data_IF_487204993290
#
_entry.id   IF_487204993290
#
_cell.length_a   1.000
_cell.length_b   1.000
_cell.length_c   1.000
_cell.angle_alpha   90.00
_cell.angle_beta   90.00
_cell.angle_gamma   90.00
#
_symmetry.space_group_name_H-M   'P 1'
#
loop_
_entity.id
_entity.type
_entity.pdbx_description
1 polymer ?
#
# COMPACT_ATOMS: atom_id res chain seq x y z
N UNK A 1 22.15 4.30 -15.68
CA UNK A 1 22.29 5.50 -14.59
C UNK A 1 21.72 4.77 -13.02
N UNK A 2 22.45 3.67 -11.77
CA UNK A 2 22.15 3.26 -11.39
C UNK A 2 21.43 4.30 -10.10
N UNK A 3 20.25 3.39 -9.60
CA UNK A 3 19.10 3.85 -8.46
C UNK A 3 20.00 3.78 -6.89
N UNK A 4 20.38 5.39 -7.17
CA UNK A 4 20.80 5.62 -5.57
C UNK A 4 20.01 5.02 -4.38
N UNK A 5 21.02 5.27 -4.10
CA UNK A 5 20.42 4.37 -2.53
C UNK A 5 19.37 5.31 -1.65
N UNK A 6 19.78 6.43 -2.14
CA UNK A 6 18.52 7.84 -1.81
C UNK A 6 17.25 7.77 -2.28
N UNK A 7 17.34 7.16 -3.31
CA UNK A 7 16.04 7.52 -4.27
C UNK A 7 14.96 6.02 -3.83
N UNK A 8 15.68 4.87 -3.62
CA UNK A 8 15.19 3.53 -2.93
C UNK A 8 14.40 3.75 -1.53
N UNK A 9 15.65 4.79 -0.87
CA UNK A 9 14.90 5.27 0.50
C UNK A 9 13.56 5.86 1.02
N UNK A 10 13.59 7.22 -0.58
CA UNK A 10 12.74 7.79 -0.51
C UNK A 10 11.17 7.19 -1.18
N UNK A 11 11.33 6.05 -2.08
CA UNK A 11 10.35 5.38 -2.80
C UNK A 11 9.40 4.46 -1.44
N UNK A 12 10.78 4.04 -0.48
CA UNK A 12 10.45 3.16 0.49
C UNK A 12 9.53 4.22 1.75
N UNK A 13 10.17 5.28 1.87
CA UNK A 13 9.41 6.52 3.14
C UNK A 13 7.70 6.71 2.66
N UNK A 14 7.86 6.65 1.32
CA UNK A 14 6.18 7.32 0.67
C UNK A 14 5.46 5.81 -0.03
N UNK A 15 6.05 4.77 0.53
CA UNK A 15 5.20 3.61 0.71
C UNK A 15 5.14 3.27 2.32
N UNK A 16 5.64 3.69 3.00
CA UNK A 16 5.55 3.24 4.46
C UNK A 16 4.59 4.59 5.00
N UNK A 17 4.71 5.34 4.42
CA UNK A 17 3.82 6.64 4.57
C UNK A 17 2.01 6.45 4.27
N UNK A 18 1.89 5.54 3.09
CA UNK A 18 0.76 5.37 2.09
C UNK A 18 -0.10 4.27 2.74
N UNK A 19 1.09 3.09 3.34
CA UNK A 19 0.64 2.06 3.57
C UNK A 19 0.30 2.08 5.39
N UNK A 20 0.75 2.95 6.10
CA UNK A 20 0.57 2.61 7.56
C UNK A 20 -1.06 3.27 7.47
N UNK A 21 -1.58 4.31 7.51
CA UNK A 21 -2.94 4.61 7.47
C UNK A 21 -3.46 3.89 7.25
N UNK A 22 -3.55 2.89 6.02
CA UNK A 22 -4.44 1.73 5.44
C UNK A 22 -4.51 0.70 6.61
N UNK A 23 -3.37 0.46 6.89
CA UNK A 23 -3.64 -0.77 7.84
C UNK A 23 -4.07 -0.18 9.22
N UNK A 24 -3.48 1.01 9.89
CA UNK A 24 -4.51 1.60 11.18
C UNK A 24 -6.20 1.53 10.34
N UNK A 25 -6.23 2.15 9.48
CA UNK A 25 -7.80 1.95 9.76
C UNK A 25 -8.46 0.60 9.71
N UNK A 26 -7.70 -0.13 8.69
CA UNK A 26 -7.91 -1.28 8.79
C UNK A 26 -7.97 -2.46 9.69
N UNK A 27 -7.18 -2.26 10.84
CA UNK A 27 -7.17 -2.68 12.33
C UNK A 27 -8.56 -1.59 13.30
N UNK A 28 -8.73 -0.33 12.96
CA UNK A 28 -9.93 0.20 13.78
C UNK A 28 -11.67 -0.40 13.20
N UNK A 29 -11.55 -0.91 12.03
CA UNK A 29 -12.63 -1.17 11.40
C UNK A 29 -12.85 -2.96 12.27
N UNK A 30 -11.93 -3.69 11.93
CA UNK A 30 -11.75 -5.03 12.26
C UNK A 30 -11.66 -5.41 13.50
N UNK A 31 -11.41 -4.62 14.13
CA UNK A 31 -11.31 -4.69 16.10
C UNK A 31 -12.92 -4.51 16.04
N UNK A 32 -13.46 -3.69 16.13
CA UNK A 32 -15.21 -4.06 16.66
C UNK A 32 -15.81 -5.33 15.77
N UNK A 33 -15.52 -5.18 14.61
CA UNK A 33 -16.30 -6.24 13.63
C UNK A 33 -16.12 -8.09 13.82
N UNK A 34 -14.38 -8.11 14.52
CA UNK A 34 -14.13 -9.27 15.06
C UNK A 34 -14.07 -9.63 16.72
N UNK A 35 -15.17 -9.43 17.17
CA UNK A 35 -14.96 -9.84 18.84
C UNK A 35 -14.75 -11.21 19.26
N UNK A 36 -14.14 -11.28 20.30
CA UNK A 36 -13.20 -12.67 20.55
C UNK A 36 -12.95 -13.49 19.44
N UNK A 37 -12.58 -12.97 18.29
CA UNK A 37 -12.13 -13.79 17.19
C UNK A 37 -10.46 -14.19 18.15
N UNK A 38 -9.78 -15.20 18.00
CA UNK A 38 -8.14 -15.22 18.77
C UNK A 38 -7.30 -14.14 17.12
N UNK A 39 -6.09 -14.29 17.38
CA UNK A 39 -5.14 -13.48 16.45
C UNK A 39 -5.05 -13.87 15.26
N UNK A 40 -4.89 -15.55 15.31
CA UNK A 40 -4.68 -16.19 13.86
C UNK A 40 -6.00 -15.75 13.10
N UNK A 41 -6.63 -15.85 13.39
CA UNK A 41 -8.50 -15.83 12.54
C UNK A 41 -8.77 -14.72 12.25
N UNK A 42 -8.14 -13.46 12.55
CA UNK A 42 -8.30 -12.12 12.47
C UNK A 42 -7.39 -11.63 11.82
N UNK A 43 -6.09 -12.64 11.81
CA UNK A 43 -4.76 -12.33 10.40
C UNK A 43 -5.06 -13.37 9.06
N UNK A 44 -5.93 -14.23 9.56
CA UNK A 44 -6.35 -15.05 7.77
C UNK A 44 -6.94 -14.63 7.45
N UNK A 45 -8.36 -13.53 7.71
CA UNK A 45 -9.13 -12.40 7.29
C UNK A 45 -8.30 -10.67 6.87
N UNK A 46 -7.64 -10.31 7.73
CA UNK A 46 -6.76 -9.48 7.70
C UNK A 46 -5.84 -9.32 6.36
N UNK A 47 -4.49 -10.37 6.04
CA UNK A 47 -3.74 -10.53 5.24
C UNK A 47 -4.62 -10.01 4.03
N UNK A 48 -5.23 -11.14 3.46
CA UNK A 48 -5.52 -11.33 2.47
C UNK A 48 -6.76 -10.16 1.89
N UNK A 49 -7.55 -9.97 2.73
CA UNK A 49 -8.35 -8.82 2.57
C UNK A 49 -7.38 -7.02 2.29
N UNK A 50 -6.08 -6.96 3.09
CA UNK A 50 -5.25 -5.99 2.89
C UNK A 50 -4.04 -6.24 1.89
N UNK A 51 -3.56 -6.87 1.37
CA UNK A 51 -3.55 -7.34 0.06
C UNK A 51 -4.29 -7.19 -0.76
N UNK A 52 -5.46 -7.90 -1.13
CA UNK A 52 -6.26 -6.95 -2.04
C UNK A 52 -6.45 -5.79 -2.45
N UNK A 53 -6.49 -5.00 -1.02
CA UNK A 53 -6.92 -3.41 -1.36
C UNK A 53 -5.80 -2.78 -1.63
N UNK A 54 -4.48 -2.92 -0.84
CA UNK A 54 -3.44 -2.70 -1.52
C UNK A 54 -2.85 -3.15 -2.92
N UNK A 55 -3.21 -3.86 -3.35
CA UNK A 55 -2.88 -4.11 -4.65
C UNK A 55 -4.02 -3.51 -6.00
N UNK A 56 -5.05 -3.63 -5.54
CA UNK A 56 -6.31 -3.59 -6.31
C UNK A 56 -6.43 -1.48 -6.22
N UNK A 57 -6.54 -1.06 -5.00
CA UNK A 57 -6.62 -0.09 -4.75
C UNK A 57 -5.18 1.33 -4.19
N UNK A 58 -4.74 0.91 -3.44
CA UNK A 58 -3.28 1.45 -2.90
C UNK A 58 -2.37 1.57 -4.16
N UNK A 59 -1.84 0.51 -4.88
CA UNK A 59 -0.97 0.83 -5.94
C UNK A 59 -1.77 1.76 -6.91
N UNK A 60 -2.72 1.34 -7.53
CA UNK A 60 -3.19 2.24 -8.42
C UNK A 60 -3.39 3.82 -8.07
N UNK A 61 -3.87 3.70 -6.36
CA UNK A 61 -4.12 5.47 -5.83
C UNK A 61 -2.73 6.18 -5.93
N UNK A 62 -1.70 5.06 -5.22
CA UNK A 62 -0.47 6.03 -5.33
C UNK A 62 -0.20 6.45 -6.87
N UNK A 63 -0.15 5.44 -7.76
CA UNK A 63 -0.01 5.58 -9.02
C UNK A 63 -0.47 6.69 -9.82
N UNK A 64 -2.04 7.01 -9.16
CA UNK A 64 -2.57 8.04 -10.13
C UNK A 64 -2.76 9.62 -9.08
N UNK A 65 -2.18 9.82 -7.42
CA UNK A 65 -2.18 10.98 -6.41
C UNK A 65 -0.45 11.33 -6.82
N UNK A 66 0.22 10.01 -6.99
CA UNK A 66 1.67 10.64 -7.03
C UNK A 66 1.93 10.17 -8.50
N UNK A 67 1.12 10.14 -9.72
CA UNK A 67 1.76 9.70 -10.50
C UNK A 67 1.97 10.68 -11.36
N UNK A 68 1.66 12.33 -11.19
CA UNK A 68 2.66 13.04 -11.52
C UNK A 68 3.76 14.04 -11.05
N UNK A 69 4.41 13.44 -9.69
CA UNK A 69 5.16 13.66 -9.18
C UNK A 69 6.45 12.31 -9.52
N UNK A 70 6.15 11.31 -10.22
CA UNK A 70 6.66 9.95 -10.17
C UNK A 70 6.86 10.00 -11.47
N UNK A 71 6.00 10.29 -12.54
CA UNK A 71 6.12 10.48 -13.90
C UNK A 71 6.72 11.62 -14.67
N UNK A 72 7.53 11.89 -14.11
CA UNK A 72 8.47 12.07 -15.34
C UNK A 72 8.63 11.30 -16.16
N UNK A 73 7.54 11.41 -17.15
CA UNK A 73 7.50 10.48 -18.34
C UNK A 73 6.79 9.28 -18.27
N UNK A 74 5.81 8.91 -18.47
CA UNK A 74 5.21 8.04 -19.28
C UNK A 74 6.11 7.42 -20.24
N UNK A 75 6.97 6.36 -20.21
CA UNK A 75 7.18 5.07 -21.39
C UNK A 75 6.47 4.29 -21.11
N UNK A 76 5.35 4.84 -21.65
CA UNK A 76 4.53 3.82 -22.08
C UNK A 76 5.53 2.92 -23.01
N UNK A 77 5.55 1.50 -22.45
CA UNK A 77 5.88 0.15 -23.22
C UNK A 77 4.59 0.13 -23.61
N UNK A 78 4.75 0.48 -24.88
CA UNK A 78 4.01 -0.04 -26.10
C UNK A 78 4.65 0.16 -27.69
N UNK A 79 4.89 -0.57 -28.10
CA UNK A 79 4.86 -1.57 -29.48
C UNK A 79 6.43 -0.57 -30.31
#
# INVERSE_FOLDING_TARGET
MQPSLASKLRMALVMTLAVYPVVTLYLYVLMPLTPGWEMWQRSLLLVPVMATTIVLLIVPLIGRHFGGFIAGKKKVAAA
#
